data_IF_306772225442
#
_entry.id   IF_306772225442
#
_cell.length_a   1.000
_cell.length_b   1.000
_cell.length_c   1.000
_cell.angle_alpha   90.00
_cell.angle_beta   90.00
_cell.angle_gamma   90.00
#
_symmetry.space_group_name_H-M   'P 1'
#
loop_
_entity.id
_entity.type
_entity.pdbx_description
1 polymer ?
#
# COMPACT_ATOMS: atom_id res chain seq x y z
N UNK A 1 0.07 4.85 -3.34
CA UNK A 1 1.40 6.26 -3.78
C UNK A 1 1.20 7.28 -3.38
N UNK A 2 0.58 7.76 -2.53
CA UNK A 2 -0.24 9.20 -2.24
C UNK A 2 1.12 9.93 -1.26
N UNK A 3 1.76 9.14 -0.49
CA UNK A 3 3.06 9.76 0.22
C UNK A 3 4.59 8.71 -0.63
N UNK A 4 4.27 8.80 -2.12
CA UNK A 4 5.64 8.02 -2.49
C UNK A 4 6.12 6.80 -2.23
N UNK A 5 5.33 5.89 -1.25
CA UNK A 5 6.29 5.30 -0.56
C UNK A 5 6.06 3.64 -1.31
N UNK A 6 6.93 2.82 -1.42
CA UNK A 6 6.54 1.51 -2.21
C UNK A 6 6.02 0.05 -1.03
N UNK A 7 5.65 -0.70 -1.46
CA UNK A 7 4.29 -1.54 -0.71
C UNK A 7 5.09 -2.28 0.55
N UNK A 8 6.59 -2.34 0.95
CA UNK A 8 7.40 -2.66 1.81
C UNK A 8 7.38 -1.51 2.78
N UNK A 9 7.73 -0.07 2.29
CA UNK A 9 7.72 0.90 3.27
C UNK A 9 6.27 1.08 3.97
N UNK A 10 5.79 1.23 2.88
CA UNK A 10 3.92 1.44 3.28
C UNK A 10 3.32 0.53 4.26
N UNK A 11 3.94 -0.88 4.54
CA UNK A 11 3.36 -1.59 5.42
C UNK A 11 4.25 -1.13 6.57
N UNK A 12 5.72 -1.13 6.60
CA UNK A 12 6.17 -0.70 7.80
C UNK A 12 5.83 0.50 8.68
N UNK A 13 5.32 1.40 7.78
CA UNK A 13 4.76 2.77 7.80
C UNK A 13 3.12 2.43 8.68
N UNK A 14 2.55 1.93 8.22
CA UNK A 14 1.17 1.41 9.37
C UNK A 14 1.22 0.55 10.01
N UNK A 15 2.68 -0.39 10.38
CA UNK A 15 2.82 -1.34 11.61
C UNK A 15 3.21 -0.16 12.68
N UNK A 16 3.83 1.09 12.38
CA UNK A 16 4.62 1.96 13.19
C UNK A 16 2.96 2.80 13.88
N UNK A 17 2.57 3.44 12.77
CA UNK A 17 1.27 4.73 13.20
C UNK A 17 0.17 3.84 14.03
N UNK A 18 -0.26 3.03 13.09
CA UNK A 18 -1.16 2.61 14.09
C UNK A 18 -1.19 1.25 14.96
N UNK A 19 -1.72 1.12 15.53
CA UNK A 19 -1.69 0.15 16.83
C UNK A 19 -2.37 -1.12 16.52
N UNK A 20 -1.91 -2.37 16.95
CA UNK A 20 -2.15 -3.36 16.48
C UNK A 20 -3.43 -3.46 16.76
N UNK A 21 -4.47 -4.47 15.50
CA UNK A 21 -5.93 -4.45 15.08
C UNK A 21 -6.19 -5.86 14.49
N UNK A 22 -7.72 -6.60 14.51
CA UNK A 22 -7.73 -7.33 13.59
C UNK A 22 -7.79 -7.00 12.33
N UNK A 23 -8.75 -5.75 12.19
CA UNK A 23 -8.11 -5.36 10.53
C UNK A 23 -7.24 -4.66 9.86
N UNK A 24 -6.48 -4.36 10.89
CA UNK A 24 -4.84 -3.89 10.24
C UNK A 24 -4.27 -5.05 10.12
N UNK A 25 -4.38 -6.18 10.53
CA UNK A 25 -3.52 -7.42 10.35
C UNK A 25 -3.60 -8.36 9.24
N UNK A 26 -5.63 -8.23 8.95
CA UNK A 26 -6.17 -8.57 8.10
C UNK A 26 -5.64 -8.23 6.62
N UNK A 27 -5.28 -6.84 6.74
CA UNK A 27 -4.78 -5.73 5.48
C UNK A 27 -3.92 -6.40 5.37
N UNK A 28 -2.69 -6.45 5.97
CA UNK A 28 -0.95 -6.61 6.14
C UNK A 28 -0.89 -7.89 5.44
N UNK A 29 -1.75 -8.79 5.64
CA UNK A 29 -1.78 -10.33 6.09
C UNK A 29 -2.02 -10.49 4.33
N UNK A 30 -3.18 -9.60 3.52
CA UNK A 30 -3.71 -9.70 2.27
C UNK A 30 -2.65 -9.14 1.61
N UNK A 31 -2.27 -8.08 1.69
CA UNK A 31 -1.19 -7.15 0.92
C UNK A 31 0.35 -8.68 0.55
N UNK A 32 0.73 -8.56 1.76
CA UNK A 32 1.54 -10.30 1.39
C UNK A 32 1.93 -11.36 1.04
N UNK A 33 0.45 -11.76 1.15
CA UNK A 33 -0.11 -13.03 0.70
C UNK A 33 -0.44 -12.77 -0.92
N UNK A 34 -0.88 -11.69 -1.05
CA UNK A 34 -1.29 -11.65 -2.80
C UNK A 34 0.07 -12.00 -3.47
N UNK A 35 -0.54 -13.01 -4.11
CA UNK A 35 0.65 -13.67 -4.86
C UNK A 35 0.44 -13.01 -6.67
N UNK A 36 -0.64 -11.83 -7.38
CA UNK A 36 -0.66 -11.44 -8.08
C UNK A 36 -0.19 -9.90 -7.30
N UNK A 37 -0.13 -9.47 -6.78
CA UNK A 37 0.41 -8.06 -6.40
C UNK A 37 -0.98 -7.66 -6.26
N UNK A 38 -1.50 -6.30 -5.30
CA UNK A 38 -2.02 -5.49 -5.36
C UNK A 38 -2.51 -4.40 -6.49
N UNK A 39 -3.39 -4.05 -6.63
CA UNK A 39 -4.20 -3.47 -7.69
C UNK A 39 -3.51 -2.05 -7.37
N UNK A 40 -2.35 -1.40 -8.15
CA UNK A 40 -2.10 0.25 -8.11
C UNK A 40 -3.12 1.08 -9.15
N UNK A 41 -3.94 1.61 -8.66
CA UNK A 41 -4.40 3.27 -9.20
C UNK A 41 -2.57 3.72 -9.45
N UNK A 42 -2.59 4.23 -11.09
CA UNK A 42 -1.98 4.48 -11.57
C UNK A 42 -2.91 6.36 -11.54
N UNK A 43 -2.63 7.10 -10.22
CA UNK A 43 -3.26 8.47 -10.25
C UNK A 43 -2.05 9.43 -11.45
N UNK A 44 -2.40 9.56 -12.50
CA UNK A 44 -1.73 10.63 -12.76
C UNK A 44 -0.51 11.37 -12.06
N UNK A 45 0.56 10.64 -12.68
CA UNK A 45 1.82 11.28 -12.67
C UNK A 45 2.94 10.71 -13.95
N UNK A 46 2.35 11.27 -14.76
CA UNK A 46 2.97 11.22 -16.52
C UNK A 46 2.08 11.04 -17.66
N UNK A 47 1.00 11.52 -17.28
CA UNK A 47 0.32 12.26 -18.90
C UNK A 47 -0.04 13.30 -18.51
N UNK A 48 0.48 14.63 -18.47
CA UNK A 48 -0.20 15.72 -19.24
C UNK A 48 0.55 15.54 -20.77
N UNK A 49 -0.80 15.03 -21.62
CA UNK A 49 -0.78 15.24 -22.78
C UNK A 49 -1.53 16.75 -23.52
N UNK A 50 -1.53 17.17 -24.03
CA UNK A 50 -2.24 18.44 -24.45
C UNK A 50 -3.52 17.91 -25.62
#
# INVERSE_FOLDING_TARGET
YNKGLNTSQAIDFIEEELSASDERDEIITFIRESGRGIIRKFGKSGVEEE
#
